data_IF_969285963948
#
_entry.id   IF_969285963948
#
_cell.length_a   1.000
_cell.length_b   1.000
_cell.length_c   1.000
_cell.angle_alpha   90.00
_cell.angle_beta   90.00
_cell.angle_gamma   90.00
#
_symmetry.space_group_name_H-M   'P 1'
#
loop_
_entity.id
_entity.type
_entity.pdbx_description
1 polymer ?
#
# COMPACT_ATOMS: atom_id res chain seq x y z
N UNK A 1 16.36 -26.24 7.55
CA UNK A 1 15.36 -25.03 8.47
C UNK A 1 13.80 -25.90 8.40
N UNK A 2 13.46 -26.33 9.24
CA UNK A 2 11.91 -26.58 9.24
C UNK A 2 11.10 -25.69 9.52
N UNK A 3 10.24 -24.93 8.52
CA UNK A 3 8.63 -25.86 9.15
C UNK A 3 7.59 -25.62 8.39
N UNK A 4 6.76 -26.38 7.50
CA UNK A 4 5.55 -26.43 7.07
C UNK A 4 4.29 -26.26 8.27
N UNK A 5 3.88 -25.50 9.06
CA UNK A 5 2.22 -25.52 9.56
C UNK A 5 1.50 -24.63 8.95
N UNK A 6 0.20 -25.53 8.89
CA UNK A 6 -0.91 -24.53 8.63
C UNK A 6 -1.89 -23.59 9.42
N UNK A 7 -2.80 -22.79 8.84
CA UNK A 7 -4.08 -22.53 9.17
C UNK A 7 -5.18 -22.03 8.32
N UNK A 8 -6.52 -22.29 8.32
CA UNK A 8 -8.04 -22.32 7.66
C UNK A 8 -8.08 -20.97 6.98
N UNK A 9 -8.53 -20.89 5.92
CA UNK A 9 -9.07 -20.14 5.13
C UNK A 9 -10.01 -19.45 5.40
N UNK A 10 -10.33 -18.96 6.84
CA UNK A 10 -10.94 -17.91 6.97
C UNK A 10 -10.71 -16.54 6.76
N UNK A 11 -11.37 -16.25 5.33
CA UNK A 11 -10.57 -15.54 4.60
C UNK A 11 -11.07 -14.17 4.82
N UNK A 12 -10.53 -13.39 5.44
CA UNK A 12 -10.60 -11.91 6.59
C UNK A 12 -9.21 -11.21 5.86
N UNK A 13 -10.07 -10.07 5.47
CA UNK A 13 -8.41 -9.21 4.95
C UNK A 13 -7.54 -9.09 6.09
N UNK A 14 -5.98 -9.54 4.93
CA UNK A 14 -4.86 -9.42 6.04
C UNK A 14 -4.41 -7.90 5.81
N UNK A 15 -5.20 -7.05 6.42
CA UNK A 15 -5.55 -5.42 6.45
C UNK A 15 -3.40 -5.10 7.24
N UNK A 16 -3.00 -5.56 8.12
CA UNK A 16 -1.65 -5.56 8.51
C UNK A 16 -0.42 -5.35 7.66
N UNK A 17 -0.88 -6.90 7.02
CA UNK A 17 0.03 -7.58 5.98
C UNK A 17 0.02 -6.11 4.86
N UNK A 18 -1.22 -6.03 4.29
CA UNK A 18 -1.30 -5.09 2.84
C UNK A 18 -0.69 -3.77 3.97
N UNK A 19 -1.13 -3.34 4.62
CA UNK A 19 -0.27 -2.10 4.98
C UNK A 19 1.18 -1.69 4.96
N UNK A 20 1.68 -2.55 5.82
CA UNK A 20 2.71 -3.15 5.84
C UNK A 20 3.99 -3.04 4.83
N UNK A 21 3.07 -3.90 3.61
CA UNK A 21 3.68 -3.71 2.34
C UNK A 21 3.58 -2.60 1.71
N UNK A 22 2.28 -1.96 1.71
CA UNK A 22 2.29 -0.73 0.75
C UNK A 22 3.28 0.64 1.37
N UNK A 23 3.20 0.27 2.79
CA UNK A 23 3.88 1.28 3.44
C UNK A 23 5.70 0.97 3.35
N UNK A 24 6.34 0.08 3.52
CA UNK A 24 7.21 -0.72 2.97
C UNK A 24 8.16 -0.21 1.53
N UNK A 25 7.04 -0.57 0.66
CA UNK A 25 7.19 0.04 -0.89
C UNK A 25 6.74 1.49 -1.31
N UNK A 26 5.83 1.88 -0.71
CA UNK A 26 5.57 3.76 -0.61
C UNK A 26 7.08 4.44 -0.12
N UNK A 27 7.27 3.86 1.07
CA UNK A 27 8.78 4.62 1.59
C UNK A 27 10.08 3.98 1.11
N UNK A 28 10.05 3.14 0.30
CA UNK A 28 11.39 2.44 -0.16
C UNK A 28 11.38 3.85 -1.81
N UNK A 29 9.82 3.24 -2.71
CA UNK A 29 10.08 4.42 -3.81
C UNK A 29 10.07 5.50 -3.38
N UNK A 30 9.80 6.59 -2.65
CA UNK A 30 10.11 7.65 -1.46
C UNK A 30 11.47 8.28 -1.84
N UNK A 31 12.26 6.77 -1.49
CA UNK A 31 13.66 6.85 -0.94
C UNK A 31 14.52 6.87 -2.14
N UNK A 32 14.47 6.21 -3.11
CA UNK A 32 14.82 5.95 -4.33
C UNK A 32 14.81 7.38 -5.01
N UNK A 33 13.29 8.04 -5.07
CA UNK A 33 12.79 9.42 -6.08
C UNK A 33 13.72 10.40 -4.97
N UNK A 34 14.04 10.79 -3.56
CA UNK A 34 14.37 11.50 -2.96
C UNK A 34 15.67 11.41 -3.46
N UNK A 35 16.88 10.70 -3.33
CA UNK A 35 18.25 10.32 -3.82
C UNK A 35 18.06 10.66 -5.43
N UNK A 36 17.15 10.33 -6.11
CA UNK A 36 17.04 10.74 -7.75
C UNK A 36 17.05 11.85 -7.80
N UNK A 37 16.00 12.88 -6.93
CA UNK A 37 16.07 14.42 -6.64
C UNK A 37 16.76 15.26 -6.12
N UNK A 38 17.85 14.42 -5.00
CA UNK A 38 18.99 15.36 -4.24
C UNK A 38 17.77 15.72 -2.99
N UNK A 39 16.55 15.63 -2.35
CA UNK A 39 16.17 15.59 -1.56
C UNK A 39 16.33 15.05 -0.37
N UNK A 40 16.86 15.44 0.98
CA UNK A 40 17.32 14.90 2.01
C UNK A 40 16.10 14.23 2.61
N UNK A 41 15.86 13.23 3.03
CA UNK A 41 14.95 12.39 3.19
C UNK A 41 15.23 12.08 4.99
N UNK A 42 14.83 11.86 6.30
CA UNK A 42 14.52 11.89 7.52
C UNK A 42 15.17 10.13 7.32
N UNK A 43 16.18 9.94 8.28
CA UNK A 43 16.51 8.53 8.43
C UNK A 43 15.50 7.75 9.27
N UNK A 44 14.01 8.28 9.74
CA UNK A 44 12.91 7.47 10.59
C UNK A 44 11.72 7.31 9.70
N UNK A 45 11.64 5.91 9.89
CA UNK A 45 10.49 5.77 8.23
C UNK A 45 9.41 6.45 8.76
N UNK A 46 9.17 6.66 9.91
CA UNK A 46 7.80 7.36 10.47
C UNK A 46 7.84 9.33 10.38
N UNK A 47 9.08 9.20 10.16
CA UNK A 47 9.11 11.17 9.44
C UNK A 47 8.92 10.95 8.40
N UNK A 48 9.71 10.24 7.49
CA UNK A 48 9.06 10.06 6.13
C UNK A 48 7.73 9.69 5.57
N UNK A 49 7.24 9.14 6.32
CA UNK A 49 5.59 8.63 6.49
C UNK A 49 4.90 10.11 6.67
N UNK A 50 5.16 10.73 7.13
CA UNK A 50 4.36 12.14 7.56
C UNK A 50 4.90 13.14 6.92
N UNK A 51 6.18 12.95 6.21
CA UNK A 51 6.54 14.23 5.30
C UNK A 51 5.84 14.56 4.59
N UNK A 52 5.31 15.64 4.03
CA UNK A 52 5.22 16.47 3.27
C UNK A 52 5.52 16.04 1.32
N UNK A 53 5.60 14.68 1.06
CA UNK A 53 5.99 13.82 -0.50
C UNK A 53 5.04 13.74 -1.14
N UNK A 54 4.69 14.58 -2.26
CA UNK A 54 3.87 14.22 -3.37
C UNK A 54 4.33 12.90 -3.81
N UNK A 55 3.11 12.23 -3.33
CA UNK A 55 2.56 10.99 -4.25
C UNK A 55 1.93 10.79 -5.57
N UNK A 56 2.72 10.92 -6.69
CA UNK A 56 2.00 10.92 -8.05
C UNK A 56 1.06 9.50 -8.33
N UNK A 57 0.26 9.68 -8.63
CA UNK A 57 -0.76 8.41 -8.97
C UNK A 57 -0.45 7.48 -9.51
N UNK A 58 0.62 7.46 -10.56
CA UNK A 58 1.67 6.65 -10.90
C UNK A 58 2.32 5.45 -9.63
N UNK A 59 2.53 6.26 -8.93
CA UNK A 59 3.12 5.76 -7.90
C UNK A 59 2.57 4.58 -7.33
N UNK A 60 1.69 5.15 -6.61
CA UNK A 60 0.39 4.43 -6.15
C UNK A 60 -0.23 3.36 -6.83
N UNK A 61 -0.55 3.24 -8.57
CA UNK A 61 -1.09 2.52 -8.94
C UNK A 61 0.27 1.71 -8.72
N UNK A 62 1.49 1.89 -9.07
CA UNK A 62 2.88 0.67 -9.39
C UNK A 62 2.74 -0.15 -7.79
N UNK A 63 2.76 0.49 -6.73
CA UNK A 63 2.62 -0.32 -5.46
C UNK A 63 1.58 -0.78 -5.20
N UNK A 64 -0.06 -0.26 -5.70
CA UNK A 64 -0.86 -1.39 -5.62
C UNK A 64 -0.73 -2.41 -6.46
N UNK A 65 -0.35 -2.27 -7.69
CA UNK A 65 0.14 -3.80 -8.29
C UNK A 65 0.66 -4.97 -7.47
N UNK A 66 2.09 -4.26 -6.82
CA UNK A 66 2.64 -5.05 -6.14
C UNK A 66 1.83 -6.06 -4.66
N UNK A 67 0.33 -4.86 -4.55
CA UNK A 67 -0.55 -5.63 -3.59
C UNK A 67 -1.25 -6.68 -4.04
N UNK A 68 -1.87 -6.04 -5.29
CA UNK A 68 -2.58 -7.39 -5.95
C UNK A 68 -2.14 -9.00 -5.85
N UNK A 69 -1.39 -9.67 -5.81
CA UNK A 69 -0.65 -10.45 -6.09
C UNK A 69 -0.86 -11.02 -4.03
N UNK A 70 -0.83 -9.99 -3.29
CA UNK A 70 -1.04 -10.70 -1.77
C UNK A 70 -2.38 -11.02 -1.71
N UNK A 71 -3.33 -9.98 -2.43
CA UNK A 71 -4.93 -10.16 -1.95
C UNK A 71 -5.32 -11.21 -2.66
N UNK A 72 -4.75 -11.72 -4.48
CA UNK A 72 -5.06 -12.84 -5.34
C UNK A 72 -6.06 -12.10 -5.85
N UNK A 73 -6.53 -10.66 -6.26
CA UNK A 73 -7.42 -10.05 -6.93
C UNK A 73 -7.01 -8.35 -7.31
N UNK A 74 -7.15 -8.17 -8.42
CA UNK A 74 -6.68 -7.08 -9.95
C UNK A 74 -7.18 -5.56 -9.09
N UNK A 75 -6.80 -5.17 -8.48
CA UNK A 75 -7.21 -3.91 -8.07
C UNK A 75 -7.03 -2.35 -9.10
N UNK A 76 -8.64 -2.26 -9.95
CA UNK A 76 -8.70 -1.35 -10.33
C UNK A 76 -8.27 0.31 -9.96
N UNK A 77 -7.42 0.67 -11.11
CA UNK A 77 -6.84 2.37 -10.87
C UNK A 77 -7.50 3.53 -10.13
N UNK A 78 -9.20 3.71 -9.86
CA UNK A 78 -10.04 4.23 -9.18
C UNK A 78 -9.71 4.06 -8.10
N UNK A 79 -9.25 3.27 -7.01
CA UNK A 79 -9.10 2.84 -5.69
C UNK A 79 -7.84 4.16 -5.49
N UNK A 80 -7.00 4.68 -6.58
CA UNK A 80 -5.58 5.39 -6.28
C UNK A 80 -6.57 7.03 -6.65
N UNK A 81 -6.28 7.89 -6.09
CA UNK A 81 -6.86 9.20 -5.77
C UNK A 81 -5.73 10.33 -7.75
N UNK A 82 -7.03 10.61 -8.07
CA UNK A 82 -6.56 11.60 -9.16
C UNK A 82 -5.68 12.82 -8.50
N UNK A 83 -4.63 13.33 -9.01
CA UNK A 83 -3.75 13.90 -8.57
C UNK A 83 -2.61 13.98 -7.38
N UNK A 84 -2.84 12.23 -6.75
CA UNK A 84 -1.67 12.03 -5.87
C UNK A 84 -2.02 12.04 -4.62
N UNK A 85 -1.05 11.99 -3.68
CA UNK A 85 -1.03 12.18 -2.24
C UNK A 85 0.05 12.84 -1.93
N UNK A 86 -0.64 13.93 -0.66
CA UNK A 86 0.13 14.76 -0.03
C UNK A 86 1.29 14.42 0.86
N UNK A 87 0.91 13.22 1.28
CA UNK A 87 2.46 11.93 2.29
C UNK A 87 2.09 10.60 1.60
N UNK A 88 2.51 9.73 2.56
CA UNK A 88 2.68 8.27 2.39
C UNK A 88 1.46 7.77 3.50
N UNK A 89 1.35 8.44 4.61
CA UNK A 89 0.45 8.02 5.76
C UNK A 89 -1.06 8.13 4.90
N UNK A 90 -1.54 9.40 4.09
CA UNK A 90 -2.45 9.82 3.30
C UNK A 90 -2.99 8.93 2.69
N UNK A 91 -2.07 8.53 1.52
CA UNK A 91 -1.96 7.16 0.54
C UNK A 91 -2.37 5.89 1.41
N UNK A 92 -1.83 5.64 2.17
CA UNK A 92 -2.56 3.98 3.09
C UNK A 92 -4.33 4.74 3.65
N UNK A 93 -4.52 5.73 4.61
CA UNK A 93 -5.40 6.19 5.50
C UNK A 93 -6.43 5.57 3.74
N UNK A 94 -6.04 6.31 2.70
CA UNK A 94 -7.11 6.60 1.52
C UNK A 94 -7.48 5.22 0.52
N UNK A 95 -5.83 4.48 0.47
CA UNK A 95 -5.93 2.85 -0.24
C UNK A 95 -6.25 1.69 0.33
N UNK A 96 -6.28 1.97 2.18
CA UNK A 96 -6.24 0.30 2.33
C UNK A 96 -7.84 0.22 2.69
N UNK A 97 -8.86 1.42 3.27
CA UNK A 97 -10.45 0.96 3.56
C UNK A 97 -10.77 0.52 2.11
N UNK A 98 -10.36 1.28 1.12
CA UNK A 98 -10.95 0.79 -0.76
C UNK A 98 -10.62 -0.32 -0.92
N UNK A 99 -8.96 -0.98 -0.82
CA UNK A 99 -8.63 -2.49 -0.81
C UNK A 99 -9.34 -3.36 -0.03
N UNK A 100 -9.30 -3.29 1.22
CA UNK A 100 -10.71 -3.37 2.08
C UNK A 100 -11.98 -3.99 1.64
N UNK A 101 -12.62 -2.71 1.11
CA UNK A 101 -14.17 -2.68 0.75
C UNK A 101 -14.31 -3.48 -0.43
N UNK A 102 -12.99 -3.51 -1.53
CA UNK A 102 -13.34 -4.37 -2.80
C UNK A 102 -13.16 -5.53 -2.68
N UNK A 103 -11.60 -5.69 -1.56
CA UNK A 103 -11.56 -7.39 -0.96
C UNK A 103 -13.06 -8.09 -0.98
N UNK A 104 -13.41 -7.64 -0.38
CA UNK A 104 -14.91 -7.90 0.77
C UNK A 104 -15.86 -8.02 -0.48
N UNK A 105 -16.13 -7.03 -1.38
CA UNK A 105 -17.18 -7.22 -2.51
C UNK A 105 -16.65 -8.21 -3.66
N UNK A 106 -15.35 -8.37 -4.07
CA UNK A 106 -15.03 -9.27 -4.84
C UNK A 106 -14.93 -10.48 -4.13
N UNK A 107 -15.36 -11.24 -2.62
CA UNK A 107 -14.85 -12.31 -2.35
C UNK A 107 -16.58 -12.43 -1.75
N UNK A 108 -17.34 -11.20 -2.36
CA UNK A 108 -19.11 -11.97 -1.89
C UNK A 108 -19.07 -11.76 -0.11
N UNK A 109 -18.59 -11.36 0.29
CA UNK A 109 -18.31 -10.68 1.95
C UNK A 109 -18.93 -9.42 1.88
N UNK A 110 -20.47 -9.75 2.28
CA UNK A 110 -21.81 -8.81 2.22
C UNK A 110 -21.49 -7.46 3.15
N UNK A 111 -21.03 -6.23 2.79
CA UNK A 111 -20.46 -5.09 3.48
C UNK A 111 -21.85 -4.38 3.99
#
# INVERSE_FOLDING_TARGET
MSTTTAMPSTQTFPAASVEATLRADLVDTIKNQAAMRGIALPSSVSAISSMTIHVDSLIAVSILCNVEPTIGFELPDKVVKSGGYSSVDEAIQHLLPKIESRWKKHKGIKV
#
